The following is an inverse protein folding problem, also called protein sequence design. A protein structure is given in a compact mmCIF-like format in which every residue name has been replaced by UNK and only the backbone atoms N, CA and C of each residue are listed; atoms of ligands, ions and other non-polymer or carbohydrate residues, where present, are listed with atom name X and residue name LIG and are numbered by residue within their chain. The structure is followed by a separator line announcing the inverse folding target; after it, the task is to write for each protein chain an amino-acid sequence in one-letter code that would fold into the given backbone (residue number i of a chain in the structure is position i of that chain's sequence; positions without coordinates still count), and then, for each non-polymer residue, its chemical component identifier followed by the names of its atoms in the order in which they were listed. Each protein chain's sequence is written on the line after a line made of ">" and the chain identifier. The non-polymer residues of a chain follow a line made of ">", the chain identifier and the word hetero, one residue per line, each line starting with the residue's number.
data_IF_466716152502
#
_entry.id   IF_466716152502
#
_cell.length_a   1.000
_cell.length_b   1.000
_cell.length_c   1.000
_cell.angle_alpha   90.00
_cell.angle_beta   90.00
_cell.angle_gamma   90.00
#
_symmetry.space_group_name_H-M   'P 1'
#
loop_
_entity.id
_entity.type
_entity.pdbx_description
1 polymer ?
#
# COMPACT_ATOMS: atom_id res chain seq x y z
N UNK A 1 -51.89 -27.03 -24.91
CA UNK A 1 -51.06 -28.43 -24.83
C UNK A 1 -49.59 -27.33 -24.66
N UNK A 2 -49.04 -27.90 -23.21
CA UNK A 2 -47.31 -27.46 -23.06
C UNK A 2 -46.94 -26.10 -23.52
N UNK A 3 -46.48 -25.26 -22.58
CA UNK A 3 -45.55 -25.23 -21.48
C UNK A 3 -43.63 -25.41 -21.90
N UNK A 4 -43.13 -24.57 -22.11
CA UNK A 4 -41.47 -24.67 -21.39
C UNK A 4 -41.46 -23.27 -21.46
N UNK A 5 -41.04 -22.60 -20.36
CA UNK A 5 -40.21 -22.00 -19.40
C UNK A 5 -38.86 -21.71 -19.75
N UNK A 6 -38.33 -20.54 -19.32
CA UNK A 6 -37.04 -20.31 -18.93
C UNK A 6 -35.82 -19.83 -19.64
N UNK A 7 -35.02 -18.87 -19.89
CA UNK A 7 -33.84 -18.40 -20.36
C UNK A 7 -33.33 -17.16 -20.35
N UNK A 8 -33.06 -16.43 -18.90
CA UNK A 8 -32.36 -15.66 -18.78
C UNK A 8 -30.83 -16.41 -19.02
N UNK A 9 -30.03 -15.66 -20.20
CA UNK A 9 -28.61 -16.12 -20.02
C UNK A 9 -27.82 -14.47 -20.95
N UNK A 10 -27.26 -13.42 -19.75
CA UNK A 10 -26.94 -12.75 -19.98
C UNK A 10 -25.57 -13.44 -19.71
N UNK A 11 -24.60 -13.81 -20.25
CA UNK A 11 -23.29 -14.34 -20.15
C UNK A 11 -22.42 -13.42 -19.95
N UNK A 12 -22.10 -12.88 -19.13
CA UNK A 12 -20.64 -11.94 -18.32
C UNK A 12 -19.53 -12.58 -19.08
N UNK A 13 -19.07 -11.84 -19.99
CA UNK A 13 -18.22 -12.14 -20.71
C UNK A 13 -16.93 -12.21 -19.47
N UNK A 14 -16.19 -13.34 -18.68
CA UNK A 14 -15.35 -13.11 -17.69
C UNK A 14 -13.89 -13.11 -18.90
N UNK A 15 -13.93 -12.06 -19.60
CA UNK A 15 -12.50 -12.26 -20.07
C UNK A 15 -11.38 -12.65 -18.99
N UNK A 16 -10.42 -13.66 -19.05
CA UNK A 16 -9.77 -14.42 -18.60
C UNK A 16 -8.14 -13.04 -18.97
N UNK A 17 -8.76 -12.42 -19.23
CA UNK A 17 -7.82 -10.93 -18.83
C UNK A 17 -8.82 -10.07 -17.62
N UNK A 18 -8.27 -10.99 -16.62
CA UNK A 18 -8.15 -10.38 -15.55
C UNK A 18 -7.54 -9.31 -14.90
N UNK A 19 -7.62 -8.31 -14.98
CA UNK A 19 -6.64 -6.89 -14.96
C UNK A 19 -6.45 -7.35 -13.12
N UNK A 20 -5.63 -7.43 -13.07
CA UNK A 20 -4.88 -7.28 -11.91
C UNK A 20 -5.54 -6.13 -11.04
N UNK A 21 -6.11 -6.93 -10.05
CA UNK A 21 -7.24 -5.41 -9.13
C UNK A 21 -6.41 -4.68 -9.39
N UNK A 22 -7.09 -3.25 -10.21
CA UNK A 22 -6.18 -2.48 -9.83
C UNK A 22 -6.40 -1.53 -8.17
N UNK A 23 -5.01 -1.32 -7.75
CA UNK A 23 -5.64 -0.45 -5.89
C UNK A 23 -6.29 0.65 -6.41
N UNK A 24 -8.41 0.84 -5.90
CA UNK A 24 -8.87 1.75 -6.72
C UNK A 24 -8.05 2.64 -5.81
N UNK A 25 -8.89 4.04 -6.35
CA UNK A 25 -8.48 5.54 -5.15
C UNK A 25 -8.94 5.36 -4.27
N UNK A 26 -8.73 5.90 -2.94
CA UNK A 26 -9.59 5.80 -1.67
C UNK A 26 -8.36 5.64 -0.56
N UNK A 27 -9.47 5.99 0.82
CA UNK A 27 -8.79 6.17 1.91
C UNK A 27 -8.02 4.21 2.63
N UNK A 28 -6.91 4.73 2.49
CA UNK A 28 -6.18 3.21 3.13
C UNK A 28 -5.40 3.28 4.80
N UNK A 29 -5.18 2.33 5.35
CA UNK A 29 -4.26 2.17 6.12
C UNK A 29 -3.23 1.04 5.35
N UNK A 30 -2.20 1.17 5.24
CA UNK A 30 -0.77 0.99 4.77
C UNK A 30 -0.11 -0.10 5.63
N UNK A 31 0.37 -1.52 5.65
CA UNK A 31 0.96 -2.33 6.42
C UNK A 31 1.56 -3.15 6.17
N UNK A 32 2.70 -3.73 6.56
CA UNK A 32 3.00 -5.10 6.36
C UNK A 32 3.08 -5.57 7.39
N UNK A 33 3.67 -7.30 7.34
CA UNK A 33 4.05 -8.35 8.65
C UNK A 33 5.14 -9.10 8.10
N UNK A 34 6.11 -8.41 9.07
CA UNK A 34 7.28 -9.37 9.10
C UNK A 34 7.24 -10.62 9.05
N UNK A 35 6.39 -11.46 10.12
CA UNK A 35 6.13 -12.94 10.22
C UNK A 35 5.23 -13.46 9.79
N UNK A 36 4.95 -14.78 8.49
CA UNK A 36 3.39 -14.88 8.33
C UNK A 36 3.06 -16.26 9.85
N UNK A 37 4.09 -16.36 10.72
CA UNK A 37 3.69 -17.41 11.45
C UNK A 37 3.42 -17.48 12.63
N UNK A 38 3.63 -16.05 13.56
CA UNK A 38 3.37 -15.70 14.48
C UNK A 38 2.22 -14.72 14.75
N UNK A 39 1.39 -14.36 15.35
CA UNK A 39 0.03 -13.94 15.59
C UNK A 39 0.26 -12.08 15.00
N UNK A 40 -0.69 -11.90 14.23
CA UNK A 40 -0.43 -11.07 13.28
C UNK A 40 -0.34 -9.83 13.50
N UNK A 41 1.63 -9.41 13.79
CA UNK A 41 2.02 -8.06 14.17
C UNK A 41 1.86 -7.22 12.96
N UNK A 42 0.81 -6.56 12.63
CA UNK A 42 0.91 -5.90 11.31
C UNK A 42 1.74 -4.92 11.59
N UNK A 43 2.82 -4.13 11.03
CA UNK A 43 3.29 -2.54 11.26
C UNK A 43 2.67 -2.14 10.11
N UNK A 44 2.01 -0.58 11.03
CA UNK A 44 1.31 0.15 10.12
C UNK A 44 2.27 1.81 9.62
N UNK A 45 2.37 1.67 8.61
CA UNK A 45 3.09 3.26 7.99
C UNK A 45 2.18 4.56 8.89
N UNK A 46 3.43 4.91 9.35
CA UNK A 46 3.46 6.24 10.10
C UNK A 46 4.19 7.06 9.76
N UNK A 47 3.78 8.55 9.77
CA UNK A 47 4.83 9.81 9.95
C UNK A 47 4.35 10.47 11.21
N UNK A 48 5.82 10.39 12.27
CA UNK A 48 5.71 10.77 13.72
C UNK A 48 5.82 12.79 13.18
N UNK A 49 6.34 13.29 11.96
CA UNK A 49 5.84 14.45 12.03
C UNK A 49 5.97 14.87 10.68
N UNK A 50 5.18 15.74 9.60
CA UNK A 50 5.04 16.13 8.09
C UNK A 50 6.45 15.88 7.86
N UNK A 51 7.36 16.03 7.75
CA UNK A 51 8.83 15.91 7.25
C UNK A 51 9.43 15.10 7.68
N UNK A 52 9.38 14.39 8.30
CA UNK A 52 10.50 12.99 8.80
C UNK A 52 10.36 12.28 8.23
N UNK A 53 10.90 11.00 8.17
CA UNK A 53 11.52 9.72 7.96
C UNK A 53 10.20 9.03 8.06
N UNK A 54 9.28 8.17 7.43
CA UNK A 54 8.34 7.04 7.66
C UNK A 54 8.77 5.99 8.22
N UNK A 55 8.34 5.34 9.26
CA UNK A 55 8.37 4.28 9.75
C UNK A 55 7.08 3.06 9.69
N UNK A 56 7.18 1.63 10.24
CA UNK A 56 6.36 1.05 9.93
C UNK A 56 6.73 0.49 11.84
N UNK A 57 5.23 1.08 12.24
CA UNK A 57 4.99 0.88 13.72
C UNK A 57 4.19 -0.58 14.14
N UNK A 58 4.31 -1.11 14.96
CA UNK A 58 3.54 -2.18 15.38
C UNK A 58 2.42 -1.99 16.38
N UNK A 59 1.41 -0.87 15.78
CA UNK A 59 0.67 -0.44 16.68
C UNK A 59 -0.93 -1.20 16.24
N UNK A 60 -1.97 -1.03 17.05
CA UNK A 60 -2.67 -1.63 17.01
C UNK A 60 -3.76 -1.05 15.57
N UNK A 61 -4.76 -1.58 14.51
CA UNK A 61 -5.10 -1.51 13.19
C UNK A 61 -5.95 0.08 13.70
N UNK A 62 -6.62 0.43 14.38
CA UNK A 62 -7.25 1.19 15.67
C UNK A 62 -7.06 2.50 15.45
N UNK A 63 -5.23 2.65 15.82
CA UNK A 63 -4.25 3.95 15.92
C UNK A 63 -3.68 3.92 14.73
N UNK A 64 -3.59 3.16 13.23
CA UNK A 64 -2.63 3.30 12.00
C UNK A 64 -3.43 4.75 11.25
N UNK A 65 -2.28 5.28 10.91
CA UNK A 65 -2.66 6.39 9.96
C UNK A 65 -3.34 6.33 9.09
N UNK A 66 -4.15 7.10 8.34
CA UNK A 66 -4.91 7.17 7.44
C UNK A 66 -4.58 7.40 6.13
N UNK A 67 -4.04 6.96 4.74
CA UNK A 67 -3.57 7.70 3.73
C UNK A 67 -4.16 7.57 2.67
N UNK A 68 -4.66 8.63 1.74
CA UNK A 68 -5.43 9.17 0.29
C UNK A 68 -4.10 8.52 -0.52
N UNK A 69 -4.73 7.09 -1.32
CA UNK A 69 -3.65 6.89 -2.49
C UNK A 69 -4.86 7.44 -3.99
N UNK A 70 -3.49 8.05 -4.38
CA UNK A 70 -4.70 8.47 -5.62
C UNK A 70 -3.42 7.84 -6.72
N UNK A 71 -4.60 7.35 -8.20
CA UNK A 71 -3.73 6.67 -9.17
C UNK A 71 -2.89 8.51 -10.13
N UNK A 72 -2.37 8.04 -10.73
CA UNK A 72 -1.31 8.89 -11.73
C UNK A 72 -2.39 9.40 -12.86
N UNK A 73 -3.00 10.70 -13.22
CA UNK A 73 -3.45 10.73 -14.28
C UNK A 73 -2.51 10.51 -15.47
N UNK A 74 -0.86 10.29 -15.85
CA UNK A 74 -0.27 9.59 -16.71
C UNK A 74 0.03 8.26 -16.65
N UNK A 75 -0.32 7.47 -15.66
CA UNK A 75 0.14 5.82 -15.53
C UNK A 75 -1.02 4.99 -14.82
N UNK A 76 -1.57 4.36 -15.03
CA UNK A 76 -2.83 3.42 -14.08
C UNK A 76 -1.94 2.57 -12.74
N UNK A 77 -0.65 2.68 -12.99
CA UNK A 77 -0.05 1.54 -11.74
C UNK A 77 0.91 2.17 -11.33
N UNK A 78 1.00 3.90 -11.66
CA UNK A 78 1.33 5.05 -10.38
C UNK A 78 0.47 5.23 -9.56
N UNK A 79 1.06 5.50 -7.78
CA UNK A 79 0.54 6.00 -7.42
C UNK A 79 0.70 7.52 -6.19
N UNK A 80 0.00 7.77 -6.03
CA UNK A 80 0.40 9.01 -4.80
C UNK A 80 -0.23 8.48 -3.82
N UNK A 81 0.42 9.04 -2.59
CA UNK A 81 0.03 8.34 -1.13
C UNK A 81 0.19 9.91 -0.16
N UNK A 82 -1.08 9.67 0.44
CA UNK A 82 -1.14 11.29 0.59
C UNK A 82 -1.59 11.15 2.16
N UNK A 83 -0.94 11.89 2.96
CA UNK A 83 -1.45 11.59 4.53
C UNK A 83 -2.85 12.93 5.32
N UNK A 84 -3.39 11.84 5.28
CA UNK A 84 -4.78 12.17 5.86
C UNK A 84 -4.37 13.63 7.36
N UNK A 85 -3.46 12.81 8.24
CA UNK A 85 -3.00 13.27 9.52
C UNK A 85 -2.04 14.54 9.30
N UNK A 86 -1.44 14.70 8.25
CA UNK A 86 -1.36 15.89 7.99
C UNK A 86 -0.98 16.75 6.49
N UNK A 87 -2.12 17.33 6.18
CA UNK A 87 -3.03 17.93 5.16
C UNK A 87 -1.56 18.50 4.42
N UNK A 88 -1.73 18.38 2.89
CA UNK A 88 -0.83 18.58 1.92
C UNK A 88 0.89 17.63 1.98
N UNK A 89 1.01 16.94 2.93
CA UNK A 89 2.05 16.26 2.98
C UNK A 89 1.71 14.57 2.27
N UNK A 90 2.98 14.10 1.44
CA UNK A 90 3.04 12.95 0.67
C UNK A 90 4.11 12.15 1.09
N UNK A 91 3.83 10.97 1.15
CA UNK A 91 5.08 10.12 1.29
C UNK A 91 6.15 10.26 0.11
N UNK A 92 7.52 10.18 0.24
CA UNK A 92 8.16 10.22 -1.01
C UNK A 92 9.64 9.88 -0.76
N UNK A 93 10.68 10.13 -1.77
CA UNK A 93 12.10 9.58 -1.96
C UNK A 93 12.99 10.87 -2.32
N UNK A 94 14.00 10.51 -1.46
CA UNK A 94 14.76 11.17 -2.57
C UNK A 94 15.87 11.64 -3.87
N UNK A 95 15.77 9.61 -4.05
CA UNK A 95 16.70 9.08 -4.44
C UNK A 95 16.25 7.28 -4.71
N UNK A 96 15.83 7.20 -5.89
CA UNK A 96 15.48 5.76 -6.22
C UNK A 96 16.24 4.88 -6.05
N UNK A 97 16.93 4.91 -4.36
CA UNK A 97 18.09 3.99 -4.19
C UNK A 97 17.99 2.36 -3.04
N UNK A 98 18.91 2.00 -3.23
CA UNK A 98 18.74 0.97 -1.99
C UNK A 98 19.38 1.67 -0.77
N UNK A 99 18.11 1.16 0.36
CA UNK A 99 18.69 1.40 1.24
C UNK A 99 17.98 3.21 1.95
N UNK A 100 17.50 3.78 1.03
CA UNK A 100 17.19 5.00 0.89
C UNK A 100 15.54 5.41 1.77
N UNK A 101 15.31 5.84 2.66
CA UNK A 101 14.49 5.92 3.33
C UNK A 101 13.47 7.05 2.67
N UNK A 102 12.07 6.20 2.84
CA UNK A 102 10.71 7.03 2.21
C UNK A 102 10.30 8.08 3.20
N UNK A 103 10.04 9.25 3.19
CA UNK A 103 10.03 10.24 4.04
C UNK A 103 8.36 10.92 3.63
N UNK A 104 8.57 11.97 4.92
CA UNK A 104 6.70 12.48 4.09
C UNK A 104 7.79 14.02 3.57
N UNK A 105 6.96 14.25 2.71
CA UNK A 105 7.80 15.45 1.81
C UNK A 105 5.83 16.45 1.87
N UNK A 106 6.40 17.76 1.11
CA UNK A 106 5.14 18.79 0.82
C UNK A 106 5.89 18.83 -0.60
N UNK A 107 4.33 19.70 -1.02
CA UNK A 107 4.41 20.61 -2.19
C UNK A 107 5.82 20.95 -2.91
N UNK A 108 6.48 21.47 -1.84
CA UNK A 108 7.95 22.51 -2.73
C UNK A 108 9.61 21.29 -2.68
N UNK A 109 8.60 19.94 -1.89
CA UNK A 109 10.21 18.79 -2.15
C UNK A 109 10.55 18.80 -3.49
N UNK A 110 12.02 18.69 -4.04
CA UNK A 110 12.43 18.14 -5.25
C UNK A 110 12.32 16.49 -5.16
N UNK A 111 12.14 16.00 -3.97
CA UNK A 111 11.81 14.44 -3.94
C UNK A 111 10.98 13.93 -4.87
N UNK A 112 11.03 12.41 -5.41
CA UNK A 112 9.78 11.84 -5.77
C UNK A 112 9.23 11.57 -4.80
N UNK A 113 7.61 11.92 -5.29
CA UNK A 113 6.34 11.72 -4.39
C UNK A 113 5.51 10.35 -5.04
N UNK A 114 6.15 9.51 -6.46
CA UNK A 114 5.04 8.94 -7.19
C UNK A 114 6.03 6.98 -6.91
N UNK A 115 4.58 6.35 -7.20
CA UNK A 115 5.31 4.86 -6.66
C UNK A 115 4.48 3.98 -7.88
N UNK A 116 5.64 2.86 -8.17
CA UNK A 116 4.65 1.98 -8.93
C UNK A 116 4.37 0.86 -7.92
N UNK A 117 2.64 0.52 -7.78
CA UNK A 117 2.73 -0.46 -7.17
C UNK A 117 1.54 -1.98 -8.26
N UNK A 118 2.58 -2.41 -7.76
CA UNK A 118 2.28 -3.55 -8.79
C UNK A 118 1.85 -4.99 -7.73
N UNK A 119 0.78 -5.66 -8.11
CA UNK A 119 -0.01 -6.31 -7.84
C UNK A 119 0.80 -7.74 -7.32
N UNK A 120 0.21 -8.50 -6.28
CA UNK A 120 1.03 -9.86 -6.21
C UNK A 120 -0.06 -11.07 -6.25
N UNK A 121 -1.23 -11.01 -6.88
CA UNK A 121 -2.02 -11.95 -6.87
C UNK A 121 -3.11 -12.37 -5.58
N UNK A 122 -2.53 -11.61 -4.76
CA UNK A 122 -3.38 -11.85 -3.33
C UNK A 122 -4.10 -10.27 -3.20
N UNK A 123 -5.17 -10.20 -3.17
CA UNK A 123 -6.36 -9.08 -2.61
C UNK A 123 -5.66 -8.03 -1.58
N UNK A 124 -5.39 -6.93 -2.05
CA UNK A 124 -4.91 -5.86 -1.24
C UNK A 124 -3.40 -5.57 -1.19
N UNK A 125 -2.70 -6.81 -1.30
CA UNK A 125 -1.01 -6.58 -1.63
C UNK A 125 -0.59 -5.87 -2.58
N UNK A 126 0.51 -5.64 -2.01
CA UNK A 126 1.07 -4.79 -3.79
C UNK A 126 2.69 -4.68 -3.28
N UNK A 127 3.73 -4.94 -3.97
CA UNK A 127 5.09 -4.38 -3.78
C UNK A 127 4.58 -2.64 -4.47
N UNK A 128 5.61 -2.24 -4.07
CA UNK A 128 5.68 -0.79 -3.64
C UNK A 128 6.84 -0.21 -4.23
N UNK A 129 7.00 0.19 -5.49
CA UNK A 129 8.39 0.22 -6.31
C UNK A 129 8.50 1.88 -6.39
N UNK A 130 9.69 2.62 -6.35
CA UNK A 130 9.86 3.94 -7.22
C UNK A 130 9.94 3.53 -8.85
N UNK A 131 9.28 4.44 -9.34
CA UNK A 131 9.16 4.68 -10.70
C UNK A 131 9.71 4.21 -11.79
N UNK A 132 11.05 4.91 -11.14
CA UNK A 132 12.64 4.61 -11.61
C UNK A 132 13.26 3.47 -11.86
N UNK A 133 12.63 2.27 -10.90
CA UNK A 133 13.07 0.86 -10.70
C UNK A 133 12.34 0.02 -10.25
N UNK A 134 12.21 -1.28 -10.66
CA UNK A 134 12.13 -2.43 -10.34
C UNK A 134 13.11 -3.45 -9.28
N UNK A 135 14.02 -2.61 -8.86
CA UNK A 135 14.99 -3.71 -8.12
C UNK A 135 14.48 -3.73 -6.64
N UNK A 136 14.04 -2.83 -6.26
CA UNK A 136 14.05 -2.59 -4.97
C UNK A 136 12.34 -1.73 -4.59
N UNK A 137 12.02 -2.41 -3.34
CA UNK A 137 10.74 -2.50 -2.71
C UNK A 137 10.49 -1.81 -1.63
N UNK A 138 9.44 -1.16 -1.04
CA UNK A 138 9.54 -0.65 -0.11
C UNK A 138 8.93 -1.29 1.13
N UNK A 139 9.65 -1.37 2.19
CA UNK A 139 9.44 -2.17 3.17
C UNK A 139 10.30 -1.93 4.69
N UNK A 140 9.73 -2.46 5.49
CA UNK A 140 10.64 -2.43 7.46
C UNK A 140 12.00 -3.27 7.17
N UNK A 141 12.38 -3.05 7.91
CA UNK A 141 13.74 -3.73 8.48
C UNK A 141 12.85 -5.34 8.94
N UNK A 142 14.05 -6.11 8.81
CA UNK A 142 12.83 -8.00 8.74
C UNK A 142 13.63 -8.89 10.04
N UNK A 143 14.07 -8.00 10.98
CA UNK A 143 13.99 -8.42 12.66
C UNK A 143 12.40 -9.47 12.98
N UNK A 144 12.24 -10.07 13.77
CA UNK A 144 10.82 -10.68 13.74
C UNK A 144 10.31 -9.57 15.19
N UNK A 145 10.66 -9.14 15.73
CA UNK A 145 10.27 -8.74 16.79
C UNK A 145 9.41 -7.62 16.80
N UNK A 146 8.58 -6.85 17.49
CA UNK A 146 7.47 -5.81 17.45
C UNK A 146 8.03 -4.67 17.81
N UNK A 147 8.77 -3.88 16.80
CA UNK A 147 9.51 -2.60 17.09
C UNK A 147 9.32 -1.71 15.84
N UNK A 148 9.31 -0.97 15.99
CA UNK A 148 9.08 0.96 15.25
C UNK A 148 10.26 0.18 14.55
N UNK A 149 10.22 0.88 12.84
CA UNK A 149 11.38 0.46 11.81
C UNK A 149 11.50 1.61 10.55
N UNK A 150 12.35 2.15 10.32
CA UNK A 150 11.94 2.87 8.95
C UNK A 150 11.64 2.31 8.05
N UNK A 151 10.73 3.13 7.01
CA UNK A 151 10.26 2.47 6.11
C UNK A 151 11.11 2.58 5.12
N UNK A 152 11.72 2.22 4.14
CA UNK A 152 12.93 2.41 2.73
C UNK A 152 13.07 1.56 1.71
N UNK A 153 13.88 1.70 0.51
CA UNK A 153 13.50 0.70 -0.11
C UNK A 153 14.71 -0.90 -0.10
N UNK A 154 13.66 -1.56 -0.13
CA UNK A 154 14.94 -2.98 0.02
C UNK A 154 14.78 -3.64 -1.24
N UNK A 155 16.06 -4.09 -1.39
CA UNK A 155 16.45 -4.97 -2.73
C UNK A 155 17.14 -6.42 -2.37
N UNK A 156 17.29 -6.93 -3.40
CA UNK A 156 17.24 -8.20 -3.18
C UNK A 156 19.29 -8.35 -2.69
N UNK A 157 19.18 -8.09 -1.28
CA UNK A 157 20.95 -8.76 -1.15
C UNK A 157 21.00 -10.09 -0.55
N UNK A 158 21.72 -10.92 -0.57
CA UNK A 158 22.36 -11.88 0.28
C UNK A 158 22.46 -11.88 1.37
N UNK A 159 22.45 -10.64 2.18
CA UNK A 159 22.54 -10.27 3.28
C UNK A 159 21.57 -9.97 4.33
N UNK A 160 20.39 -9.91 4.22
CA UNK A 160 19.04 -9.87 5.12
C UNK A 160 18.06 -11.08 4.83
N UNK A 161 17.94 -11.09 6.55
CA UNK A 161 17.30 -13.08 6.68
C UNK A 161 16.35 -13.09 6.23
N UNK A 162 15.31 -12.05 5.92
CA UNK A 162 13.60 -12.71 5.51
C UNK A 162 13.49 -12.19 3.88
N UNK A 163 12.58 -12.68 3.34
CA UNK A 163 12.19 -12.12 1.71
C UNK A 163 11.50 -10.62 1.91
N UNK A 164 11.37 -10.16 1.17
CA UNK A 164 10.66 -8.92 0.62
C UNK A 164 9.30 -9.12 0.71
N UNK A 165 8.50 -8.61 1.39
CA UNK A 165 7.12 -8.95 1.36
C UNK A 165 6.63 -7.85 0.90
N UNK A 166 5.11 -8.07 0.26
CA UNK A 166 4.37 -6.65 -0.33
C UNK A 166 3.57 -6.42 0.90
N UNK A 167 2.99 -5.09 0.71
CA UNK A 167 2.58 -3.90 1.44
C UNK A 167 0.74 -4.35 1.10
N UNK A 168 0.34 -4.59 2.66
CA UNK A 168 -1.00 -4.41 2.23
C UNK A 168 -1.65 -3.53 2.31
N UNK A 169 -3.11 -2.82 2.21
CA UNK A 169 -3.36 -1.81 2.36
C UNK A 169 -5.10 -2.11 2.09
N UNK A 170 -5.68 -1.79 3.48
CA UNK A 170 -6.73 -2.21 4.00
C UNK A 170 -7.09 -1.10 3.65
N UNK A 171 -8.36 -0.87 2.61
CA UNK A 171 -9.28 0.29 2.74
C UNK A 171 -10.26 0.39 4.20
N UNK A 172 -10.25 1.94 3.95
CA UNK A 172 -11.12 2.29 5.02
C UNK A 172 -12.67 2.41 4.49
N UNK A 173 -13.19 1.28 4.75
CA UNK A 173 -14.80 1.90 4.53
C UNK A 173 -15.29 2.53 5.32
N UNK A 174 -16.13 3.48 5.00
CA UNK A 174 -16.96 4.39 5.55
C UNK A 174 -17.80 3.80 6.90
N UNK A 175 -17.85 4.14 7.63
CA UNK A 175 -18.57 3.38 8.98
C UNK A 175 -20.03 3.50 8.19
N UNK A 176 -21.21 2.78 8.05
CA UNK A 176 -22.41 3.14 7.53
C UNK A 176 -22.95 4.26 8.82
N UNK A 177 -23.12 5.17 8.65
CA UNK A 177 -23.79 6.45 9.10
C UNK A 177 -25.11 5.77 9.72
N UNK A 178 -24.98 5.25 11.22
CA UNK A 178 -26.30 5.09 11.86
C UNK A 178 -27.40 6.22 11.24
N UNK A 179 -28.23 6.26 10.43
CA UNK A 179 -29.01 6.92 9.83
C UNK A 179 -30.14 6.77 11.51
N UNK A 180 -30.20 7.40 12.45
CA UNK A 180 -30.79 7.19 13.60
C UNK A 180 -32.32 7.70 12.66
N UNK A 181 -33.22 6.31 13.66
CA UNK A 181 -34.82 6.60 13.33
C UNK A 181 -35.68 8.12 13.64
#
# INVERSE_FOLDING_TARGET
>A
MLSFTHGLLVVILASPFAAAARLRDGLYKISYSPAPCSIETKHYLDLSAPTTNATFNPIPEVQAQIWLVTTSATDSTWRRIQSEKYPGISIGYPTPQREVRVRGIDENSEDFSTFNLVDTGKEGYYYMYPITSRDFVVNGDTRIEARNRFAYFRGNATQFPLPMLPLLFSPVVPLPVLSNP
#
